data_IF_326394668052
#
_entry.id   IF_326394668052
#
_cell.length_a   1.000
_cell.length_b   1.000
_cell.length_c   1.000
_cell.angle_alpha   90.00
_cell.angle_beta   90.00
_cell.angle_gamma   90.00
#
_symmetry.space_group_name_H-M   'P 1'
#
loop_
_entity.id
_entity.type
_entity.pdbx_description
1 polymer ?
#
# COMPACT_ATOMS: atom_id res chain seq x y z
N UNK A 1 -13.09 -15.93 -6.55
CA UNK A 1 -11.78 -15.59 -6.20
C UNK A 1 -11.94 -14.28 -5.53
N UNK A 2 -11.39 -13.78 -4.19
CA UNK A 2 -11.26 -12.58 -3.86
C UNK A 2 -9.66 -12.13 -4.76
N UNK A 3 -9.50 -11.17 -5.32
CA UNK A 3 -9.23 -10.53 -6.16
C UNK A 3 -7.59 -9.95 -4.89
N UNK A 4 -6.97 -10.55 -4.70
CA UNK A 4 -6.27 -9.92 -3.20
C UNK A 4 -5.67 -8.62 -4.04
N UNK A 5 -4.68 -8.63 -4.98
CA UNK A 5 -4.03 -7.61 -5.80
C UNK A 5 -4.95 -5.88 -5.89
N UNK A 6 -6.16 -5.86 -6.16
CA UNK A 6 -7.09 -5.17 -5.86
C UNK A 6 -6.94 -3.95 -3.87
N UNK A 7 -6.57 -5.27 -3.49
CA UNK A 7 -6.61 -4.92 -1.80
C UNK A 7 -5.64 -4.53 -1.40
N UNK A 8 -4.22 -4.36 -2.65
CA UNK A 8 -2.80 -3.95 -2.24
C UNK A 8 -2.93 -2.65 -2.89
N UNK A 9 -3.17 -2.40 -3.90
CA UNK A 9 -3.37 -1.20 -4.98
C UNK A 9 -4.07 -0.38 -3.83
N UNK A 10 -5.28 -0.78 -3.70
CA UNK A 10 -6.34 0.41 -3.28
C UNK A 10 -5.53 0.53 -1.86
N UNK A 11 -4.37 0.08 -0.97
CA UNK A 11 -4.31 0.35 0.23
C UNK A 11 -3.19 1.01 0.42
N UNK A 12 -2.38 0.68 -0.88
CA UNK A 12 -1.34 1.71 -1.36
C UNK A 12 -1.77 3.13 -1.65
N UNK A 13 -2.75 3.16 -2.74
CA UNK A 13 -3.37 4.59 -3.31
C UNK A 13 -3.96 5.52 -1.86
N UNK A 14 -4.68 4.64 -0.94
CA UNK A 14 -5.41 5.38 0.42
C UNK A 14 -4.27 5.69 0.94
N UNK A 15 -3.25 5.16 1.44
CA UNK A 15 -1.81 5.91 1.88
C UNK A 15 -1.18 7.35 1.21
N UNK A 16 -1.22 6.91 -0.38
CA UNK A 16 -0.92 7.85 -1.22
C UNK A 16 -1.56 9.34 -1.22
N UNK A 17 -3.30 9.24 -1.01
CA UNK A 17 -3.56 10.02 -0.63
C UNK A 17 -3.74 11.01 0.18
N UNK A 18 -3.44 9.92 1.67
CA UNK A 18 -3.50 10.54 2.67
C UNK A 18 -2.37 11.51 3.30
N UNK A 19 -1.39 11.32 1.77
CA UNK A 19 0.21 11.72 2.59
C UNK A 19 0.77 12.66 1.19
N UNK A 20 -0.09 12.50 0.43
CA UNK A 20 -0.24 13.61 -1.33
C UNK A 20 1.45 12.89 -1.63
N UNK A 21 1.46 11.56 -1.94
CA UNK A 21 2.01 10.54 -2.75
C UNK A 21 1.56 11.02 -4.11
N UNK A 22 2.56 10.59 -4.99
CA UNK A 22 2.03 10.71 -6.70
C UNK A 22 2.01 8.86 -6.61
N UNK A 23 1.13 8.05 -6.30
CA UNK A 23 0.96 7.23 -7.05
C UNK A 23 -0.08 6.94 -7.86
N UNK A 24 -0.20 6.22 -9.26
CA UNK A 24 -1.43 6.34 -9.83
C UNK A 24 -1.66 4.70 -10.20
N UNK A 25 -3.00 4.55 -10.08
CA UNK A 25 -3.25 3.14 -10.71
C UNK A 25 -2.64 2.32 -11.56
N UNK A 26 -2.33 3.25 -12.86
CA UNK A 26 -1.57 2.73 -13.86
C UNK A 26 0.09 2.58 -13.69
N UNK A 27 0.61 3.06 -12.72
CA UNK A 27 1.79 2.25 -11.99
C UNK A 27 2.03 1.43 -11.48
N UNK A 28 0.46 1.06 -11.06
CA UNK A 28 0.51 0.02 -9.66
C UNK A 28 0.09 -1.32 -10.26
N UNK A 29 -1.13 -1.18 -11.07
CA UNK A 29 -1.24 -2.55 -12.33
C UNK A 29 -0.44 -3.61 -12.86
N UNK A 30 0.87 -2.55 -13.47
CA UNK A 30 1.42 -3.89 -13.67
C UNK A 30 2.80 -4.23 -12.87
N UNK A 31 2.30 -4.05 -11.86
CA UNK A 31 3.20 -4.37 -10.35
C UNK A 31 2.89 -5.78 -10.14
N UNK A 32 4.12 -6.42 -9.62
CA UNK A 32 3.50 -7.86 -9.43
C UNK A 32 3.44 -7.82 -7.81
N UNK A 33 2.97 -8.87 -7.64
CA UNK A 33 1.63 -8.50 -6.22
C UNK A 33 2.85 -8.94 -4.96
N UNK A 34 4.20 -9.50 -5.42
CA UNK A 34 5.25 -9.25 -4.23
C UNK A 34 5.81 -8.03 -3.93
N UNK A 35 5.58 -6.96 -4.72
CA UNK A 35 6.22 -5.94 -5.19
C UNK A 35 5.19 -4.96 -4.41
N UNK A 36 4.03 -5.33 -4.56
CA UNK A 36 2.80 -4.30 -4.22
C UNK A 36 2.92 -4.87 -2.63
N UNK A 37 3.07 -5.93 -1.89
CA UNK A 37 3.13 -5.90 -0.91
C UNK A 37 4.61 -5.12 0.11
N UNK A 38 5.41 -5.44 -0.87
CA UNK A 38 6.57 -4.66 -0.47
C UNK A 38 6.60 -3.23 -0.49
N UNK A 39 5.82 -2.58 -1.16
CA UNK A 39 5.70 -1.24 -1.78
C UNK A 39 4.64 -0.79 -0.34
N UNK A 40 3.18 -1.06 -0.32
CA UNK A 40 2.25 -0.92 0.96
C UNK A 40 3.20 -1.40 1.98
N UNK A 41 4.16 -1.94 2.23
CA UNK A 41 4.56 -2.10 3.95
C UNK A 41 5.94 -1.05 4.43
N UNK A 42 6.24 -0.52 3.18
CA UNK A 42 7.55 0.22 2.91
C UNK A 42 5.98 1.68 3.36
N UNK A 43 5.48 1.71 3.10
CA UNK A 43 4.41 3.22 3.05
C UNK A 43 4.08 3.11 4.38
N UNK A 44 3.57 2.08 4.99
CA UNK A 44 3.11 1.77 6.08
C UNK A 44 4.25 1.90 7.23
N UNK A 45 5.28 1.72 7.09
CA UNK A 45 6.27 1.78 8.09
C UNK A 45 7.14 3.15 8.03
N UNK A 46 6.36 3.56 6.63
CA UNK A 46 7.51 5.63 6.48
C UNK A 46 6.23 6.22 7.34
N UNK A 47 4.95 5.91 7.01
CA UNK A 47 3.60 7.31 7.55
C UNK A 47 3.41 6.27 8.23
N UNK A 48 2.65 5.25 8.59
CA UNK A 48 1.40 5.19 9.70
C UNK A 48 2.51 4.63 10.74
N UNK A 49 3.73 4.89 11.25
CA UNK A 49 4.75 4.64 12.39
C UNK A 49 4.17 5.24 13.28
N UNK A 50 3.07 5.63 13.86
CA UNK A 50 2.22 6.18 14.85
C UNK A 50 1.77 5.78 15.64
N UNK A 51 1.67 3.95 15.07
CA UNK A 51 0.41 3.28 16.01
C UNK A 51 0.63 1.47 15.81
N UNK A 52 2.17 1.78 15.56
CA UNK A 52 2.63 0.20 15.92
C UNK A 52 2.42 -0.09 17.39
N UNK A 53 1.33 0.14 18.08
CA UNK A 53 0.92 -0.86 19.48
C UNK A 53 -0.55 -1.30 19.02
N UNK A 54 -0.18 -2.38 18.73
CA UNK A 54 -1.59 -3.88 18.70
C UNK A 54 -1.23 -4.61 17.60
N UNK A 55 -0.52 -5.40 17.42
CA UNK A 55 -0.58 -7.04 17.91
C UNK A 55 0.82 -7.49 17.89
N UNK A 56 1.42 -7.36 19.05
CA UNK A 56 2.21 -9.07 19.57
C UNK A 56 1.06 -9.83 19.97
#
# INVERSE_FOLDING_TARGET
MKDYRELYIQGILDIAEEHGLDYTREQLDPMPEDELIALRDRLRMKYENIHFKRYC
#
